data_IF_796496913175
#
_entry.id   IF_796496913175
#
_cell.length_a   1.000
_cell.length_b   1.000
_cell.length_c   1.000
_cell.angle_alpha   90.00
_cell.angle_beta   90.00
_cell.angle_gamma   90.00
#
_symmetry.space_group_name_H-M   'P 1'
#
loop_
_entity.id
_entity.type
_entity.pdbx_description
1 polymer ?
#
# COMPACT_ATOMS: atom_id res chain seq x y z
N UNK A 1 -11.07 26.07 -46.49
CA UNK A 1 -11.50 25.98 -45.25
C UNK A 1 -9.86 25.16 -44.64
N UNK A 2 -9.27 25.81 -43.66
CA UNK A 2 -8.29 25.58 -43.07
C UNK A 2 -7.95 24.74 -41.82
N UNK A 3 -9.22 24.01 -41.08
CA UNK A 3 -9.66 23.49 -40.04
C UNK A 3 -8.55 22.82 -39.22
N UNK A 4 -7.60 22.56 -40.03
CA UNK A 4 -7.03 20.73 -39.30
C UNK A 4 -5.18 21.55 -39.40
N UNK A 5 -5.39 22.44 -39.74
CA UNK A 5 -3.64 22.99 -40.07
C UNK A 5 -3.12 22.60 -41.27
N UNK A 6 -1.97 23.13 -41.63
CA UNK A 6 -0.91 23.35 -43.25
C UNK A 6 -0.42 22.50 -43.45
N UNK A 7 -0.24 21.32 -42.41
CA UNK A 7 0.65 20.51 -43.25
C UNK A 7 0.40 18.77 -43.03
N UNK A 8 0.12 18.10 -43.64
CA UNK A 8 0.04 16.42 -43.24
C UNK A 8 -0.17 16.03 -42.32
N UNK A 9 1.03 15.77 -41.63
CA UNK A 9 1.47 15.17 -40.23
C UNK A 9 0.17 16.16 -38.68
N UNK A 10 0.13 17.44 -39.28
CA UNK A 10 -0.76 18.24 -38.13
C UNK A 10 -2.22 17.85 -38.42
N UNK A 11 -2.39 17.46 -39.33
CA UNK A 11 -3.61 17.05 -39.81
C UNK A 11 -4.04 15.81 -39.17
N UNK A 12 -2.88 14.53 -38.94
CA UNK A 12 -2.92 13.26 -38.52
C UNK A 12 -3.49 13.38 -37.25
N UNK A 13 -2.81 14.44 -36.38
CA UNK A 13 -2.69 14.62 -35.20
C UNK A 13 -4.01 15.17 -34.86
N UNK A 14 -4.30 16.21 -35.20
CA UNK A 14 -5.47 16.92 -35.30
C UNK A 14 -6.49 16.57 -35.11
N UNK A 15 -6.92 15.60 -35.90
CA UNK A 15 -7.42 14.46 -36.40
C UNK A 15 -7.55 13.30 -35.22
N UNK A 16 -6.76 12.75 -34.66
CA UNK A 16 -6.56 11.97 -33.62
C UNK A 16 -6.54 12.63 -32.05
N UNK A 17 -6.42 13.82 -31.84
CA UNK A 17 -7.18 14.64 -31.10
C UNK A 17 -8.64 14.60 -30.68
N UNK A 18 -8.88 15.36 -32.12
CA UNK A 18 -10.72 15.21 -32.13
C UNK A 18 -11.20 14.40 -31.97
N UNK A 19 -11.02 12.73 -33.10
CA UNK A 19 -11.50 11.40 -32.08
C UNK A 19 -11.51 11.49 -31.04
N UNK A 20 -10.23 11.13 -30.35
CA UNK A 20 -10.32 11.39 -28.81
C UNK A 20 -11.28 11.92 -27.72
N UNK A 21 -11.25 13.49 -28.17
CA UNK A 21 -11.91 14.11 -27.86
C UNK A 21 -13.81 13.76 -27.74
N UNK A 22 -13.71 13.66 -29.16
CA UNK A 22 -15.02 13.35 -29.22
C UNK A 22 -15.53 12.11 -28.70
N UNK A 23 -14.82 10.79 -28.13
CA UNK A 23 -14.81 9.50 -27.85
C UNK A 23 -15.18 9.42 -26.16
N UNK A 24 -13.93 10.42 -25.77
CA UNK A 24 -14.11 10.75 -24.29
C UNK A 24 -15.75 11.86 -23.97
N UNK A 25 -16.46 12.81 -24.80
CA UNK A 25 -17.87 13.39 -24.39
C UNK A 25 -18.33 12.53 -24.55
N UNK A 26 -18.25 11.89 -25.23
CA UNK A 26 -19.43 10.76 -26.08
C UNK A 26 -19.66 9.06 -24.74
N UNK A 27 -18.27 8.84 -24.28
CA UNK A 27 -18.11 7.89 -23.10
C UNK A 27 -18.33 8.33 -21.87
N UNK A 28 -17.78 9.37 -21.51
CA UNK A 28 -17.59 10.34 -20.32
C UNK A 28 -19.03 10.20 -19.00
N UNK A 29 -20.37 10.15 -19.77
CA UNK A 29 -21.45 9.80 -19.16
C UNK A 29 -21.92 8.83 -19.03
N UNK A 30 -21.37 7.60 -19.95
CA UNK A 30 -21.78 6.43 -20.04
C UNK A 30 -21.27 5.44 -18.66
N UNK A 31 -20.27 6.60 -18.31
CA UNK A 31 -18.85 5.81 -17.14
C UNK A 31 -19.89 5.60 -16.08
N UNK A 32 -20.66 6.30 -15.35
CA UNK A 32 -21.27 5.93 -14.21
C UNK A 32 -22.47 4.62 -14.52
N UNK A 33 -23.09 3.91 -15.77
CA UNK A 33 -23.42 2.99 -15.78
C UNK A 33 -22.98 1.73 -16.05
N UNK A 34 -21.81 2.24 -16.87
CA UNK A 34 -20.61 1.10 -16.64
C UNK A 34 -20.33 0.38 -14.77
N UNK A 35 -19.98 0.98 -14.64
CA UNK A 35 -19.62 1.18 -13.06
C UNK A 35 -20.49 -0.13 -12.40
N UNK A 36 -22.30 0.37 -12.45
CA UNK A 36 -23.24 -0.54 -12.04
C UNK A 36 -23.18 -1.59 -12.50
N UNK A 37 -23.02 -1.93 -13.99
CA UNK A 37 -22.81 -3.20 -14.84
C UNK A 37 -21.90 -3.90 -14.45
N UNK A 38 -20.59 -3.11 -14.12
CA UNK A 38 -19.49 -4.42 -13.76
C UNK A 38 -20.13 -4.58 -12.04
N UNK A 39 -20.36 -3.89 -11.01
CA UNK A 39 -20.97 -3.88 -10.09
C UNK A 39 -21.72 -4.93 -10.14
N UNK A 40 -22.67 -4.94 -10.87
CA UNK A 40 -23.85 -6.56 -11.18
C UNK A 40 -23.08 -7.61 -11.50
N UNK A 41 -22.30 -7.79 -12.22
CA UNK A 41 -21.10 -8.83 -12.72
C UNK A 41 -19.97 -9.06 -11.76
N UNK A 42 -19.83 -8.53 -10.91
CA UNK A 42 -18.76 -8.73 -10.27
C UNK A 42 -19.73 -9.17 -8.48
N UNK A 43 -21.06 -9.02 -8.46
CA UNK A 43 -21.67 -8.88 -7.28
C UNK A 43 -21.96 -10.63 -6.48
N UNK A 44 -21.19 -11.63 -7.13
CA UNK A 44 -20.97 -12.87 -6.85
C UNK A 44 -19.46 -13.05 -5.58
N UNK A 45 -19.15 -11.75 -5.55
CA UNK A 45 -17.94 -11.50 -4.38
C UNK A 45 -18.64 -10.48 -3.37
N UNK A 46 -19.02 -10.82 -2.03
CA UNK A 46 -19.78 -9.70 -1.31
C UNK A 46 -18.53 -8.74 -1.00
N UNK A 47 -19.43 -7.88 -2.12
CA UNK A 47 -18.84 -6.13 -1.79
C UNK A 47 -20.05 -5.72 -0.64
N UNK A 48 -19.63 -6.22 0.94
CA UNK A 48 -20.24 -5.30 1.65
C UNK A 48 -20.69 -3.92 1.54
N UNK A 49 -21.67 -3.18 2.06
CA UNK A 49 -21.55 -1.52 2.16
C UNK A 49 -20.46 -0.78 2.80
N UNK A 50 -19.91 0.02 2.92
CA UNK A 50 -19.11 0.84 3.80
C UNK A 50 -20.20 1.30 4.67
N UNK A 51 -20.04 0.20 5.68
CA UNK A 51 -20.26 0.99 6.86
C UNK A 51 -19.73 1.25 7.97
N UNK A 52 -19.88 2.59 8.03
CA UNK A 52 -19.33 3.73 8.74
C UNK A 52 -18.57 3.47 10.01
N UNK A 53 -18.29 2.45 10.10
CA UNK A 53 -17.56 1.95 12.04
C UNK A 53 -17.25 0.17 11.52
N UNK A 54 -16.58 -0.61 10.73
CA UNK A 54 -16.35 -1.34 10.70
C UNK A 54 -14.72 -1.07 10.27
N UNK A 55 -13.98 -1.52 11.36
CA UNK A 55 -12.20 -1.91 10.74
C UNK A 55 -11.98 -1.61 9.70
N UNK A 56 -11.38 -0.53 9.89
CA UNK A 56 -10.38 0.34 8.78
C UNK A 56 -9.64 -0.56 7.91
N UNK A 57 -9.71 -1.46 8.10
CA UNK A 57 -8.43 -2.39 7.05
C UNK A 57 -8.87 -3.77 6.58
N UNK A 58 -10.49 -4.25 7.25
CA UNK A 58 -11.10 -5.67 6.45
C UNK A 58 -11.35 -5.61 4.94
N UNK A 59 -10.20 -5.10 4.13
CA UNK A 59 -10.69 -4.89 2.67
C UNK A 59 -9.71 -4.65 1.92
N UNK A 60 -8.43 -5.01 2.34
CA UNK A 60 -7.39 -4.80 1.10
C UNK A 60 -7.37 -6.31 0.69
N UNK A 61 -7.81 -6.46 -0.42
CA UNK A 61 -7.47 -8.03 -1.19
C UNK A 61 -6.09 -7.84 -1.63
N UNK A 62 -5.60 -9.42 -1.22
CA UNK A 62 -3.60 -9.58 -1.35
C UNK A 62 -3.60 -8.98 -2.73
N UNK A 63 -2.70 -8.42 -2.85
CA UNK A 63 -2.25 -8.50 -4.19
C UNK A 63 -1.40 -9.22 -4.90
N UNK A 64 -1.56 -10.65 -4.00
CA UNK A 64 -0.40 -11.73 -4.56
C UNK A 64 -1.59 -12.44 -6.14
N UNK A 65 -0.75 -12.71 -7.10
CA UNK A 65 -1.73 -13.26 -7.90
C UNK A 65 -1.05 -14.62 -8.12
N UNK A 66 -2.18 -15.71 -8.05
CA UNK A 66 -1.78 -17.05 -8.03
C UNK A 66 -1.12 -17.65 -9.67
N UNK A 67 -2.22 -16.46 -10.46
CA UNK A 67 -2.36 -17.27 -11.83
C UNK A 67 -0.98 -17.13 -12.68
N UNK A 68 0.04 -15.61 -12.22
CA UNK A 68 1.00 -15.54 -13.12
C UNK A 68 2.04 -16.28 -12.50
N UNK A 69 2.00 -17.44 -11.73
CA UNK A 69 3.18 -18.27 -11.14
C UNK A 69 4.11 -18.31 -12.18
N UNK A 70 3.37 -19.05 -13.37
CA UNK A 70 4.62 -19.46 -14.16
C UNK A 70 5.31 -18.51 -15.11
N UNK A 71 4.95 -17.04 -15.20
CA UNK A 71 5.79 -16.16 -15.64
C UNK A 71 6.40 -15.34 -14.43
N UNK A 72 7.49 -15.91 -14.07
CA UNK A 72 8.26 -15.03 -13.19
C UNK A 72 8.75 -13.24 -13.02
N UNK A 73 8.68 -12.41 -14.09
CA UNK A 73 8.72 -11.52 -13.62
C UNK A 73 6.90 -10.60 -13.57
N UNK A 74 5.91 -11.28 -13.73
CA UNK A 74 4.54 -10.69 -13.84
C UNK A 74 4.16 -11.14 -12.18
N UNK A 75 4.95 -12.68 -11.46
CA UNK A 75 4.81 -12.97 -10.27
C UNK A 75 5.39 -11.78 -9.43
N UNK A 76 6.51 -11.55 -9.60
CA UNK A 76 7.71 -10.86 -8.56
C UNK A 76 7.02 -9.44 -8.93
N UNK A 77 6.25 -8.67 -9.85
CA UNK A 77 5.78 -7.33 -10.16
C UNK A 77 4.24 -7.94 -8.68
N UNK A 78 3.57 -8.86 -8.60
CA UNK A 78 2.76 -8.85 -7.61
C UNK A 78 2.94 -9.41 -6.45
N UNK A 79 4.18 -9.38 -5.82
CA UNK A 79 5.11 -9.52 -5.43
C UNK A 79 5.30 -8.21 -4.32
N UNK A 80 5.99 -7.22 -5.34
CA UNK A 80 6.26 -6.36 -4.83
C UNK A 80 4.74 -5.18 -4.69
N UNK A 81 3.54 -5.27 -5.46
CA UNK A 81 2.71 -4.95 -4.81
C UNK A 81 2.04 -5.22 -3.47
N UNK A 82 2.18 -6.43 -3.00
CA UNK A 82 1.81 -6.73 -1.70
C UNK A 82 2.68 -5.92 -0.84
N UNK A 83 3.84 -5.79 -1.14
CA UNK A 83 4.89 -5.41 -0.47
C UNK A 83 4.62 -3.86 -0.19
N UNK A 84 4.34 -3.71 -1.11
CA UNK A 84 4.01 -2.10 -1.05
C UNK A 84 2.25 -2.10 -0.08
N UNK A 85 1.92 -2.82 -0.17
CA UNK A 85 0.64 -2.82 0.70
C UNK A 85 1.23 -3.05 2.12
N UNK A 86 1.76 -3.99 2.26
CA UNK A 86 2.40 -3.90 3.71
C UNK A 86 2.95 -3.24 4.29
N UNK A 87 4.06 -2.30 3.55
CA UNK A 87 4.18 -1.15 3.85
C UNK A 87 3.08 0.33 4.08
N UNK A 88 2.33 0.35 3.57
CA UNK A 88 1.21 1.26 3.83
C UNK A 88 0.87 0.93 4.75
N UNK A 89 0.48 -0.61 5.85
CA UNK A 89 0.01 -1.35 7.13
C UNK A 89 0.87 -0.67 8.00
N UNK A 90 1.90 -0.57 7.94
CA UNK A 90 2.96 -0.29 8.95
C UNK A 90 3.23 1.01 8.91
N UNK A 91 2.40 1.83 7.81
CA UNK A 91 2.57 3.16 8.02
C UNK A 91 1.77 3.71 8.98
N UNK A 92 0.36 3.15 8.92
CA UNK A 92 -1.17 2.90 9.45
C UNK A 92 -0.77 3.05 10.98
N UNK A 93 0.62 2.06 11.32
CA UNK A 93 1.08 1.61 12.81
C UNK A 93 1.51 2.59 12.91
N UNK A 94 2.54 3.46 12.26
CA UNK A 94 3.19 4.15 13.08
C UNK A 94 3.15 5.13 13.04
N UNK A 95 2.23 6.08 12.24
CA UNK A 95 1.51 7.50 11.93
C UNK A 95 0.76 7.85 13.51
N UNK A 96 -0.25 7.38 14.08
CA UNK A 96 -0.81 7.73 15.23
C UNK A 96 0.36 7.65 16.69
N UNK A 97 1.37 6.85 16.58
CA UNK A 97 2.55 6.73 17.85
C UNK A 97 2.66 8.18 18.38
N UNK A 98 2.69 9.43 17.90
CA UNK A 98 2.97 10.50 18.28
C UNK A 98 1.73 10.93 19.08
N UNK A 99 0.14 10.51 19.12
CA UNK A 99 -0.83 11.20 19.36
C UNK A 99 -1.31 9.99 20.76
N UNK A 100 -0.90 8.91 20.34
CA UNK A 100 -1.00 7.59 21.40
C UNK A 100 0.20 8.05 22.92
N UNK A 101 1.29 8.72 22.21
CA UNK A 101 1.96 9.61 23.82
C UNK A 101 1.32 10.46 24.16
N UNK A 102 0.71 11.32 23.80
CA UNK A 102 -0.02 12.40 24.59
C UNK A 102 -1.35 11.83 25.00
N UNK A 103 -2.01 11.52 24.28
CA UNK A 103 -3.82 11.15 24.97
C UNK A 103 -4.02 9.86 24.12
N UNK A 104 -3.35 8.71 24.13
CA UNK A 104 -3.43 7.70 23.31
C UNK A 104 -4.92 6.79 24.35
N UNK A 105 -5.58 6.47 24.17
CA UNK A 105 -6.82 5.72 24.81
C UNK A 105 -6.39 4.34 24.31
N UNK A 106 -6.39 3.00 25.61
CA UNK A 106 -6.32 1.65 25.94
C UNK A 106 -6.86 0.70 24.83
N UNK A 107 -8.09 1.34 24.59
CA UNK A 107 -8.40 0.53 22.97
C UNK A 107 -8.09 0.94 22.22
N UNK A 108 -7.56 1.78 21.36
CA UNK A 108 -6.80 2.58 20.32
C UNK A 108 -5.94 1.99 19.75
N UNK A 109 -4.80 2.07 21.41
CA UNK A 109 -3.30 1.29 21.12
C UNK A 109 -3.32 -0.42 20.72
N UNK A 110 -4.23 -0.87 21.54
CA UNK A 110 -4.63 -1.93 21.11
C UNK A 110 -5.25 -2.53 19.75
N UNK A 111 -5.94 -1.58 19.53
CA UNK A 111 -6.09 -1.85 17.23
C UNK A 111 -5.15 -1.41 16.81
N UNK A 112 -4.27 -0.44 16.95
CA UNK A 112 -2.71 -0.33 16.11
C UNK A 112 -1.99 -1.73 16.34
N UNK A 113 -2.19 -2.07 17.90
CA UNK A 113 -1.04 -3.27 18.06
C UNK A 113 -1.74 -4.77 17.12
N UNK A 114 -3.01 -4.98 16.47
CA UNK A 114 -3.86 -6.03 15.90
C UNK A 114 -3.15 -5.96 14.81
N UNK A 115 -2.92 -4.71 13.93
CA UNK A 115 -2.48 -4.49 12.95
C UNK A 115 -0.86 -5.42 12.69
N UNK A 116 -0.28 -5.27 13.23
CA UNK A 116 1.11 -6.52 13.38
C UNK A 116 0.48 -8.16 12.75
N UNK A 117 -0.53 -8.45 13.15
CA UNK A 117 -1.00 -9.49 12.74
C UNK A 117 -1.22 -9.77 11.24
N UNK A 118 -1.62 -8.10 10.71
CA UNK A 118 -1.32 -8.45 9.20
C UNK A 118 -0.35 -8.00 8.31
N UNK A 119 0.46 -7.17 9.44
CA UNK A 119 2.07 -7.19 8.40
C UNK A 119 2.46 -8.72 8.40
N UNK A 120 2.40 -9.29 9.59
CA UNK A 120 3.19 -10.79 9.77
C UNK A 120 2.61 -11.69 8.68
N UNK A 121 1.08 -11.66 8.50
CA UNK A 121 0.46 -12.24 7.87
C UNK A 121 0.86 -11.88 6.45
N UNK A 122 1.30 -11.11 5.85
CA UNK A 122 1.48 -10.50 4.50
C UNK A 122 3.06 -10.95 4.37
N UNK A 123 3.80 -10.42 5.37
CA UNK A 123 5.13 -11.33 5.40
C UNK A 123 5.26 -12.74 4.91
N UNK A 124 4.28 -13.52 5.57
CA UNK A 124 4.46 -14.79 5.31
C UNK A 124 4.22 -15.35 4.27
N UNK A 125 2.96 -14.94 3.50
CA UNK A 125 2.43 -14.90 2.74
C UNK A 125 3.35 -14.34 1.48
N UNK A 126 4.33 -13.27 1.50
CA UNK A 126 4.75 -12.99 0.41
C UNK A 126 6.11 -13.78 0.28
N UNK A 127 6.54 -13.98 1.12
CA UNK A 127 7.61 -15.54 1.53
C UNK A 127 7.44 -16.72 1.11
N UNK A 128 6.03 -17.31 1.31
CA UNK A 128 5.87 -18.53 0.61
C UNK A 128 5.51 -18.42 -1.23
N UNK A 129 4.96 -17.00 -1.38
CA UNK A 129 5.00 -16.94 -2.96
C UNK A 129 5.74 -17.09 -3.69
N UNK A 130 6.65 -16.21 -2.86
CA UNK A 130 8.48 -16.07 -3.75
C UNK A 130 8.86 -17.16 -3.99
N UNK A 131 8.78 -17.81 -2.96
CA UNK A 131 9.60 -19.43 -2.93
C UNK A 131 8.57 -20.60 -3.74
N UNK A 132 7.89 -19.93 -3.81
CA UNK A 132 6.58 -20.70 -5.18
C UNK A 132 7.46 -20.61 -6.14
N UNK A 133 7.37 -19.39 -6.64
CA UNK A 133 8.01 -18.16 -8.17
C UNK A 133 9.20 -19.51 -8.16
N UNK A 134 10.36 -19.26 -6.89
CA UNK A 134 11.64 -20.04 -7.03
C UNK A 134 11.85 -21.30 -7.51
N UNK A 135 10.59 -22.03 -7.56
CA UNK A 135 10.81 -23.77 -8.16
C UNK A 135 10.47 -23.61 -9.77
N UNK A 136 9.97 -22.07 -10.32
CA UNK A 136 9.97 -22.32 -11.97
C UNK A 136 11.45 -22.24 -12.19
N UNK A 137 11.08 -21.41 -13.13
CA UNK A 137 12.93 -21.29 -14.13
C UNK A 137 12.63 -19.91 -14.17
N UNK A 138 13.87 -19.58 -13.46
CA UNK A 138 14.02 -17.76 -13.09
C UNK A 138 15.45 -17.62 -13.79
N UNK A 139 15.89 -16.37 -14.51
CA UNK A 139 16.82 -15.77 -14.66
C UNK A 139 17.71 -15.41 -13.55
N UNK A 140 18.95 -15.53 -13.50
CA UNK A 140 19.38 -14.99 -12.87
C UNK A 140 19.20 -13.61 -11.47
N UNK A 141 18.73 -12.70 -12.46
CA UNK A 141 17.81 -11.02 -12.54
C UNK A 141 16.75 -11.18 -11.37
N UNK A 142 16.30 -12.80 -12.15
CA UNK A 142 15.03 -12.35 -11.44
C UNK A 142 15.13 -13.03 -10.10
N UNK A 143 15.83 -14.34 -10.04
CA UNK A 143 15.95 -15.03 -8.62
C UNK A 143 16.70 -13.47 -7.65
N UNK A 144 17.77 -12.84 -8.13
CA UNK A 144 18.44 -11.89 -7.46
C UNK A 144 17.18 -10.98 -6.70
N UNK A 145 16.06 -10.52 -7.69
CA UNK A 145 15.06 -9.67 -7.50
C UNK A 145 13.94 -10.70 -6.21
N UNK A 146 13.90 -11.78 -6.36
CA UNK A 146 12.89 -12.35 -5.55
C UNK A 146 13.71 -12.48 -3.99
N UNK A 147 15.01 -12.28 -3.51
CA UNK A 147 15.65 -12.12 -2.59
C UNK A 147 15.53 -10.57 -1.98
N UNK A 148 15.58 -10.02 -2.82
CA UNK A 148 15.07 -8.61 -2.35
C UNK A 148 14.35 -7.65 -2.01
N UNK A 149 13.08 -8.46 -2.43
CA UNK A 149 11.44 -8.33 -2.34
C UNK A 149 11.69 -9.36 -0.43
N UNK A 150 12.18 -10.25 -0.39
CA UNK A 150 12.53 -11.14 0.42
C UNK A 150 12.77 -10.21 1.66
N UNK A 151 14.23 -9.76 1.58
CA UNK A 151 14.82 -9.31 2.76
C UNK A 151 14.05 -7.65 3.02
N UNK A 152 13.53 -6.84 2.13
CA UNK A 152 12.36 -6.11 1.99
C UNK A 152 11.58 -5.77 3.17
N UNK A 153 10.52 -7.60 2.99
CA UNK A 153 9.60 -8.06 3.63
C UNK A 153 9.96 -8.11 4.93
N UNK A 154 11.07 -8.46 5.47
CA UNK A 154 11.72 -9.20 6.44
C UNK A 154 11.71 -7.15 7.19
N UNK A 155 12.52 -6.61 6.39
CA UNK A 155 12.62 -5.21 7.74
C UNK A 155 11.34 -4.82 7.64
N UNK A 156 10.29 -4.61 6.96
CA UNK A 156 9.08 -3.95 7.32
C UNK A 156 8.16 -5.00 8.37
N UNK A 157 8.29 -6.27 8.42
CA UNK A 157 8.48 -6.88 9.58
C UNK A 157 8.25 -6.71 11.15
N UNK A 158 9.99 -6.29 10.81
CA UNK A 158 10.58 -5.99 11.94
C UNK A 158 10.25 -4.40 12.52
N UNK A 159 9.78 -3.62 10.93
CA UNK A 159 9.62 -2.33 11.50
C UNK A 159 8.25 -2.38 12.30
N UNK A 160 7.21 -3.35 11.72
CA UNK A 160 6.03 -3.25 12.67
C UNK A 160 5.68 -4.47 14.00
N UNK A 161 7.07 -5.06 14.10
CA UNK A 161 7.23 -5.42 15.96
C UNK A 161 7.96 -4.39 16.45
N UNK A 162 8.62 -3.63 16.00
CA UNK A 162 9.09 -2.57 16.68
C UNK A 162 8.07 -1.17 17.15
N UNK A 163 7.24 -1.16 16.10
CA UNK A 163 5.67 -0.37 16.77
C UNK A 163 5.26 -1.07 17.65
N UNK A 164 4.76 -2.21 17.22
CA UNK A 164 3.85 -3.01 18.46
C UNK A 164 3.84 -3.13 19.62
N UNK A 165 5.07 -3.82 19.44
CA UNK A 165 5.51 -4.55 20.73
C UNK A 165 6.63 -3.61 21.76
N UNK A 166 7.37 -2.47 21.08
CA UNK A 166 7.94 -1.56 21.66
C UNK A 166 7.35 -0.31 21.61
N UNK A 167 6.91 0.49 20.73
CA UNK A 167 6.41 1.99 20.79
C UNK A 167 4.79 1.95 21.46
N UNK A 168 4.12 1.14 21.15
CA UNK A 168 2.49 1.02 21.74
C UNK A 168 3.02 0.51 22.91
N UNK A 169 4.07 -0.27 22.95
CA UNK A 169 3.77 -0.76 24.69
C UNK A 169 4.05 0.75 25.83
N UNK A 170 5.40 1.66 25.18
CA UNK A 170 5.70 2.48 25.83
C UNK A 170 4.39 3.56 26.33
N UNK A 171 3.56 3.71 24.90
CA UNK A 171 2.56 4.47 25.18
C UNK A 171 1.59 4.26 26.51
N UNK A 172 1.06 2.83 26.69
CA UNK A 172 0.49 2.39 28.07
C UNK A 172 1.31 2.58 28.76
N UNK A 173 2.64 1.83 29.07
CA UNK A 173 3.32 2.52 30.63
C UNK A 173 2.89 4.47 30.54
N UNK A 174 3.80 4.81 29.91
CA UNK A 174 3.49 6.50 30.08
C UNK A 174 2.36 6.62 30.72
N UNK A 175 1.15 6.29 30.02
CA UNK A 175 -0.07 6.58 30.11
C UNK A 175 -0.52 5.77 31.73
N UNK A 176 -0.40 4.82 31.87
CA UNK A 176 -0.02 3.96 33.15
C UNK A 176 0.69 4.85 34.37
N UNK A 177 1.51 5.46 33.91
CA UNK A 177 2.41 6.38 35.11
C UNK A 177 1.66 7.49 35.20
N UNK A 178 0.47 8.01 34.43
CA UNK A 178 0.43 9.70 33.86
C UNK A 178 1.53 10.75 34.07
N UNK A 179 2.46 10.01 32.97
CA UNK A 179 3.54 10.68 32.76
C UNK A 179 3.22 12.00 31.31
N UNK A 180 3.75 12.51 31.45
CA UNK A 180 4.29 13.77 29.90
C UNK A 180 5.23 14.12 29.59
N UNK A 181 5.47 14.01 28.25
CA UNK A 181 6.91 14.88 27.90
C UNK A 181 7.05 15.87 29.03
N UNK A 182 8.38 16.62 28.65
CA UNK A 182 8.73 18.30 28.42
C UNK A 182 8.75 18.48 27.00
N UNK A 183 8.04 20.16 26.88
CA UNK A 183 8.29 20.54 25.65
C UNK A 183 9.31 20.43 24.70
N UNK A 184 10.75 20.42 25.39
CA UNK A 184 11.52 20.49 24.54
C UNK A 184 11.66 19.11 23.81
N UNK A 185 11.83 18.27 24.72
CA UNK A 185 11.77 16.72 24.51
C UNK A 185 10.35 16.32 23.60
N UNK A 186 9.07 16.63 23.36
CA UNK A 186 7.82 16.30 22.81
C UNK A 186 8.71 16.56 21.46
N UNK A 187 9.26 18.40 21.34
CA UNK A 187 9.77 18.20 20.11
C UNK A 187 10.89 17.46 19.41
N UNK A 188 11.68 17.36 19.74
CA UNK A 188 12.37 16.48 19.63
C UNK A 188 11.79 15.14 19.29
N UNK A 189 11.15 14.45 20.04
CA UNK A 189 10.43 12.95 19.69
C UNK A 189 9.54 13.31 18.04
N UNK A 190 8.94 14.58 18.64
CA UNK A 190 8.30 14.56 16.82
C UNK A 190 9.08 14.96 15.81
N UNK A 191 10.25 15.53 15.63
CA UNK A 191 11.14 15.78 14.81
C UNK A 191 11.66 14.40 14.09
N UNK A 192 11.80 13.57 15.34
CA UNK A 192 12.59 12.21 14.88
C UNK A 192 11.26 11.38 14.03
N UNK A 193 10.18 11.51 15.16
CA UNK A 193 9.18 10.86 14.29
C UNK A 193 9.07 11.23 12.68
N UNK A 194 9.07 12.28 12.26
CA UNK A 194 8.60 12.88 11.11
C UNK A 194 9.81 12.49 10.35
N UNK A 195 10.80 12.00 10.95
CA UNK A 195 11.81 11.94 9.89
C UNK A 195 11.83 10.23 9.82
N UNK A 196 11.91 9.42 10.81
CA UNK A 196 11.46 8.20 10.12
C UNK A 196 10.21 8.15 9.48
N UNK A 197 9.29 8.52 9.31
CA UNK A 197 8.28 8.81 8.45
C UNK A 197 8.53 9.02 7.20
N UNK A 198 9.36 9.82 6.89
CA UNK A 198 9.56 10.76 5.72
C UNK A 198 10.79 9.31 4.29
N UNK A 199 11.45 8.76 6.11
CA UNK A 199 12.50 7.89 5.41
C UNK A 199 11.76 6.70 4.55
N UNK A 200 11.02 6.15 5.74
CA UNK A 200 9.66 4.83 5.00
C UNK A 200 8.96 5.41 3.67
N UNK A 201 9.04 6.32 3.67
CA UNK A 201 7.97 6.56 2.12
C UNK A 201 8.71 7.23 1.48
N UNK A 202 10.13 7.57 1.62
CA UNK A 202 11.60 7.79 0.56
C UNK A 202 11.72 6.01 0.16
N UNK A 203 11.51 4.61 1.05
CA UNK A 203 11.98 3.48 0.77
C UNK A 203 10.59 2.82 -0.12
N UNK A 204 9.53 3.38 -0.03
CA UNK A 204 8.51 2.48 -0.42
C UNK A 204 8.43 3.14 -1.58
N UNK A 205 8.92 4.40 -1.90
CA UNK A 205 8.88 5.38 -3.62
C UNK A 205 10.31 4.51 -4.51
N UNK A 206 10.88 3.99 -3.56
CA UNK A 206 12.56 3.29 -4.26
C UNK A 206 12.29 2.48 -4.79
N UNK A 207 11.19 1.32 -3.74
CA UNK A 207 10.81 0.04 -4.35
C UNK A 207 10.40 0.33 -5.62
N UNK A 208 8.96 1.49 -5.92
CA UNK A 208 8.34 1.11 -7.17
C UNK A 208 9.00 1.53 -8.04
N UNK A 209 10.05 2.70 -8.33
CA UNK A 209 11.05 3.06 -9.45
C UNK A 209 12.56 2.04 -9.85
N UNK A 210 12.31 0.59 -8.65
CA UNK A 210 13.40 -0.39 -9.07
C UNK A 210 13.23 -1.53 -9.79
#
# INVERSE_FOLDING_TARGET
AHLFGATEGRQLVNLHLAFNLVLVICCLPFTGMMERLVALLIADRPVAKAEEGGDLMSRRTSALDRTVMRTPGLALASATRELLRMGEVVEVMLRPVMDFFDAGTGDQIRQAQKLDEEVNRAHTEIKLYIAEVNRGSMSVAEAQRGIELTDFAINLERAGDIVAKNLLVLTQELRDKNLRFSRDGWSELAGLHNRVMANMQLALNVLVSS
#
